data_IF_381953868378
#
_entry.id   IF_381953868378
#
_cell.length_a   1.000
_cell.length_b   1.000
_cell.length_c   1.000
_cell.angle_alpha   90.00
_cell.angle_beta   90.00
_cell.angle_gamma   90.00
#
_symmetry.space_group_name_H-M   'P 1'
#
loop_
_entity.id
_entity.type
_entity.pdbx_description
1 polymer ?
#
# COMPACT_ATOMS: atom_id res chain seq x y z
N UNK A 1 0.77 12.42 3.10
CA UNK A 1 0.36 10.72 3.51
C UNK A 1 0.42 9.94 4.89
N UNK A 2 1.63 10.10 4.89
CA UNK A 2 1.80 8.81 6.24
C UNK A 2 1.31 9.56 7.94
N UNK A 3 0.91 10.88 7.59
CA UNK A 3 0.23 11.36 8.86
C UNK A 3 -1.22 11.05 8.90
N UNK A 4 -2.02 11.21 7.71
CA UNK A 4 -3.15 10.52 7.23
C UNK A 4 -3.54 9.86 7.61
N UNK A 5 -2.35 8.61 7.49
CA UNK A 5 -2.53 7.41 7.46
C UNK A 5 -2.99 6.94 9.11
N UNK A 6 -1.53 7.66 10.24
CA UNK A 6 -1.87 7.44 11.14
C UNK A 6 -2.84 7.57 11.37
N UNK A 7 -3.76 9.13 11.21
CA UNK A 7 -4.88 9.25 11.94
C UNK A 7 -5.63 8.42 11.64
N UNK A 8 -6.08 8.06 10.57
CA UNK A 8 -6.87 6.84 9.62
C UNK A 8 -7.08 5.62 10.69
N UNK A 9 -5.83 4.91 11.20
CA UNK A 9 -5.38 4.00 11.51
C UNK A 9 -5.87 4.04 13.07
N UNK A 10 -5.61 4.90 13.95
CA UNK A 10 -6.03 5.77 15.17
C UNK A 10 -7.56 5.03 15.30
N UNK A 11 -7.76 5.92 14.21
CA UNK A 11 -9.60 5.98 14.86
C UNK A 11 -10.38 4.85 14.30
N UNK A 12 -9.52 3.79 13.43
CA UNK A 12 -10.02 2.75 13.28
C UNK A 12 -9.37 1.31 14.49
N UNK A 13 -8.45 1.81 14.44
CA UNK A 13 -8.03 0.06 15.58
C UNK A 13 -8.49 0.78 17.15
N UNK A 14 -8.81 2.26 17.15
CA UNK A 14 -8.72 2.79 18.80
C UNK A 14 -7.35 2.73 19.51
N UNK A 15 -6.40 2.52 19.12
CA UNK A 15 -5.17 2.28 19.84
C UNK A 15 -4.12 3.29 18.96
N UNK A 16 -3.30 3.68 19.14
CA UNK A 16 -2.18 4.97 18.88
C UNK A 16 -0.95 3.81 19.04
N UNK A 17 -0.80 2.75 20.19
CA UNK A 17 0.10 1.71 19.54
C UNK A 17 0.28 1.17 18.26
N UNK A 18 -0.57 0.39 17.91
CA UNK A 18 -0.51 0.32 16.35
C UNK A 18 -0.32 0.95 15.30
N UNK A 19 -0.44 2.28 15.03
CA UNK A 19 -0.10 2.89 13.88
C UNK A 19 1.36 3.37 14.33
N UNK A 20 1.91 3.13 15.63
CA UNK A 20 3.12 3.35 15.73
C UNK A 20 4.01 2.54 15.43
N UNK A 21 3.42 1.53 15.74
CA UNK A 21 4.05 -0.24 15.11
C UNK A 21 4.01 -0.32 13.59
N UNK A 22 3.46 0.16 12.94
CA UNK A 22 2.86 0.58 11.48
C UNK A 22 4.06 0.93 11.01
N UNK A 23 3.87 2.55 11.59
CA UNK A 23 5.08 3.26 10.79
C UNK A 23 6.41 3.18 11.59
N UNK A 24 6.90 2.12 12.33
CA UNK A 24 8.11 1.76 12.65
C UNK A 24 8.64 0.76 11.73
N UNK A 25 7.85 0.04 11.21
CA UNK A 25 8.08 -0.82 10.66
C UNK A 25 7.93 -0.68 8.98
N UNK A 26 7.42 0.42 8.30
CA UNK A 26 8.06 1.51 7.61
C UNK A 26 8.90 1.57 7.18
N UNK A 27 9.05 2.28 8.16
CA UNK A 27 10.33 2.75 8.05
C UNK A 27 11.48 1.82 7.60
N UNK A 28 11.34 1.21 8.60
CA UNK A 28 12.61 -0.54 8.12
C UNK A 28 12.46 -0.40 6.81
N UNK A 29 11.23 -0.99 6.63
CA UNK A 29 11.19 -1.36 5.08
C UNK A 29 11.55 -0.45 4.26
N UNK A 30 11.62 1.09 4.46
CA UNK A 30 12.13 1.55 3.29
C UNK A 30 13.63 1.57 3.33
N UNK A 31 14.38 1.05 4.50
CA UNK A 31 15.84 1.42 4.82
C UNK A 31 16.28 0.03 4.13
N UNK A 32 15.55 -1.12 4.20
CA UNK A 32 16.01 -1.87 3.10
C UNK A 32 15.75 -1.60 1.76
N UNK A 33 13.93 -1.28 1.09
CA UNK A 33 14.53 -1.11 0.05
C UNK A 33 15.59 -0.44 -0.53
N UNK A 34 16.16 0.79 0.32
CA UNK A 34 17.33 1.84 -0.12
C UNK A 34 18.40 0.70 -0.64
N UNK A 35 18.53 -0.40 0.50
CA UNK A 35 19.88 -1.48 0.63
C UNK A 35 19.62 -2.08 -0.98
N UNK A 36 18.37 -2.61 -0.90
CA UNK A 36 18.20 -3.35 -2.36
C UNK A 36 18.19 -2.28 -3.59
N UNK A 37 18.08 -1.43 -3.79
CA UNK A 37 17.91 -0.28 -4.80
C UNK A 37 20.29 -0.12 -4.89
N UNK A 38 20.69 -0.12 -3.48
CA UNK A 38 21.93 0.17 -3.84
C UNK A 38 23.05 -1.67 -4.51
N UNK A 39 22.12 -2.70 -4.04
CA UNK A 39 22.56 -4.19 -4.56
C UNK A 39 22.46 -4.23 -5.66
N UNK A 40 21.51 -3.66 -6.16
CA UNK A 40 20.99 -3.87 -7.36
C UNK A 40 21.46 -2.46 -8.56
N UNK A 41 22.30 -1.95 -7.79
CA UNK A 41 22.77 -0.35 -8.88
C UNK A 41 21.45 0.21 -9.31
N UNK A 42 20.44 0.23 -9.00
CA UNK A 42 19.34 0.97 -9.48
C UNK A 42 19.67 2.52 -8.75
N UNK A 43 19.59 3.55 -10.09
CA UNK A 43 19.13 4.81 -10.07
C UNK A 43 18.52 5.26 -9.16
N UNK A 44 18.44 6.22 -8.18
CA UNK A 44 17.08 6.82 -7.69
C UNK A 44 16.84 8.24 -8.27
N UNK A 45 16.09 7.87 -8.84
CA UNK A 45 15.52 8.90 -9.98
C UNK A 45 13.55 9.23 -9.70
N UNK A 46 13.30 10.23 -10.13
CA UNK A 46 12.11 10.37 -10.03
C UNK A 46 10.73 9.14 -10.46
N UNK A 47 11.15 7.90 -11.30
CA UNK A 47 10.19 7.47 -11.68
C UNK A 47 10.63 5.89 -10.71
N UNK A 48 11.81 5.93 -10.02
CA UNK A 48 12.03 4.53 -9.37
C UNK A 48 11.68 5.06 -8.08
N UNK A 49 11.47 6.31 -7.74
CA UNK A 49 10.74 6.97 -6.43
C UNK A 49 9.34 6.97 -6.07
N UNK A 50 8.71 6.99 -7.50
CA UNK A 50 7.28 6.92 -8.10
C UNK A 50 6.65 5.37 -7.78
N UNK A 51 7.84 4.74 -8.22
CA UNK A 51 7.19 3.12 -7.65
C UNK A 51 7.62 3.08 -6.39
N UNK A 52 8.71 3.55 -5.56
CA UNK A 52 8.51 3.10 -4.70
C UNK A 52 7.36 4.03 -3.89
N UNK A 53 7.18 4.90 -3.64
CA UNK A 53 5.40 5.62 -2.55
C UNK A 53 4.83 4.95 -3.54
N UNK A 54 4.21 3.97 -4.60
CA UNK A 54 3.35 3.56 -4.48
C UNK A 54 3.42 2.24 -4.02
N UNK A 55 4.42 1.88 -3.89
CA UNK A 55 4.77 0.55 -2.75
C UNK A 55 4.61 0.88 -1.68
N UNK A 56 5.17 1.71 -0.98
CA UNK A 56 4.58 2.79 0.73
C UNK A 56 3.12 2.37 1.16
N UNK A 57 2.04 2.57 -0.40
CA UNK A 57 1.05 2.69 0.06
C UNK A 57 0.32 0.85 0.61
N UNK A 58 0.88 0.36 -0.42
CA UNK A 58 0.74 -1.77 -0.41
C UNK A 58 1.53 -1.97 1.41
N UNK A 59 2.45 -1.46 0.99
CA UNK A 59 3.56 -1.73 2.87
C UNK A 59 2.73 -1.64 3.77
N UNK A 60 1.59 -0.54 4.02
CA UNK A 60 1.16 -0.24 4.87
C UNK A 60 -0.29 -0.70 4.99
N UNK A 61 -0.79 -1.14 3.88
CA UNK A 61 -1.89 -2.29 3.84
C UNK A 61 -1.78 -3.43 4.51
N UNK A 62 -0.58 -3.93 3.72
CA UNK A 62 0.05 -5.36 4.38
C UNK A 62 0.50 -5.11 6.19
N UNK A 63 0.86 -3.65 6.66
CA UNK A 63 0.88 -4.08 8.38
C UNK A 63 -0.16 -3.69 8.79
N UNK A 64 -1.17 -3.32 8.10
CA UNK A 64 -2.68 -2.85 8.71
C UNK A 64 -3.25 -4.26 9.00
N UNK A 65 -3.17 -5.16 8.11
CA UNK A 65 -3.80 -6.61 8.13
C UNK A 65 -3.03 -7.32 8.90
N UNK A 66 -1.83 -7.38 9.22
CA UNK A 66 -1.55 -9.06 10.34
C UNK A 66 -1.21 -7.82 11.24
N UNK A 67 -1.17 -6.32 11.49
CA UNK A 67 -1.73 -5.75 12.97
C UNK A 67 -3.28 -6.12 13.87
N UNK A 68 -3.81 -5.93 12.51
CA UNK A 68 -5.32 -5.92 13.23
C UNK A 68 -5.89 -7.68 13.60
N UNK A 69 -5.30 -8.21 12.75
CA UNK A 69 -5.81 -9.73 12.55
C UNK A 69 -4.68 -10.46 14.35
N UNK A 70 -3.69 -9.97 14.76
CA UNK A 70 -3.46 -9.85 16.08
C UNK A 70 -4.20 -9.40 17.05
N UNK A 71 -4.35 -8.36 17.10
CA UNK A 71 -5.19 -7.63 17.82
C UNK A 71 -6.86 -8.43 18.02
N UNK A 72 -7.34 -8.83 16.65
CA UNK A 72 -8.43 -9.55 16.91
C UNK A 72 -8.17 -10.87 17.88
N UNK A 73 -7.42 -12.00 17.94
CA UNK A 73 -6.83 -12.84 18.24
C UNK A 73 -6.12 -11.86 20.08
N UNK A 74 -5.92 -11.21 19.97
CA UNK A 74 -6.12 -10.69 21.60
C UNK A 74 -7.38 -10.63 21.89
N UNK A 75 -8.29 -9.47 21.33
CA UNK A 75 -9.50 -9.71 22.05
C UNK A 75 -10.31 -10.84 21.88
N UNK A 76 -10.27 -12.04 21.69
CA UNK A 76 -10.53 -13.18 22.04
C UNK A 76 -10.06 -14.00 22.63
N UNK A 77 -8.55 -13.20 23.44
CA UNK A 77 -8.82 -14.04 24.84
C UNK A 77 -6.84 -14.25 24.77
N UNK A 78 -6.34 -14.11 23.17
CA UNK A 78 -5.01 -15.54 23.63
C UNK A 78 -3.94 -14.36 24.09
N UNK A 79 -3.14 -15.27 24.42
CA UNK A 79 -1.76 -14.76 25.27
C UNK A 79 -1.25 -14.12 24.44
N UNK A 80 -0.29 -12.41 24.60
CA UNK A 80 0.61 -12.18 23.66
C UNK A 80 1.21 -12.43 22.22
N UNK A 81 2.31 -13.67 23.27
CA UNK A 81 2.93 -14.14 22.60
C UNK A 81 1.90 -15.16 21.13
N UNK A 82 1.32 -15.92 21.60
CA UNK A 82 0.27 -16.84 21.08
C UNK A 82 -0.88 -15.81 19.86
N UNK A 83 -0.96 -15.12 20.41
CA UNK A 83 -1.93 -14.11 19.80
C UNK A 83 -0.99 -13.47 17.87
N UNK A 84 0.08 -13.00 18.68
CA UNK A 84 1.29 -12.43 17.79
C UNK A 84 1.52 -14.17 16.45
N UNK A 85 1.73 -14.90 17.29
CA UNK A 85 2.04 -16.31 16.57
C UNK A 85 0.73 -16.90 15.33
N UNK A 86 -0.23 -16.80 15.97
CA UNK A 86 -1.36 -17.09 15.13
C UNK A 86 -1.89 -16.49 14.45
N UNK A 87 -2.66 -15.32 14.86
CA UNK A 87 -2.57 -14.07 13.80
C UNK A 87 -1.60 -13.82 12.26
N UNK A 88 -0.17 -13.53 12.65
CA UNK A 88 0.33 -13.93 11.90
C UNK A 88 0.29 -15.21 10.66
N UNK A 89 0.74 -15.94 11.49
CA UNK A 89 0.14 -17.24 10.26
C UNK A 89 -0.89 -17.47 9.88
N UNK A 90 -1.91 -16.91 9.80
CA UNK A 90 -3.23 -16.77 9.62
C UNK A 90 -3.13 -15.80 7.83
N UNK A 91 -2.93 -14.97 8.35
CA UNK A 91 -2.33 -13.97 6.57
C UNK A 91 -1.23 -13.95 5.91
N UNK A 92 -0.07 -15.23 6.24
CA UNK A 92 1.16 -15.54 5.47
C UNK A 92 0.66 -15.51 3.88
N UNK A 93 -0.31 -17.01 4.28
CA UNK A 93 -0.66 -16.78 2.34
C UNK A 93 -1.67 -16.50 2.23
N UNK A 94 -2.66 -15.57 2.08
CA UNK A 94 -3.37 -14.32 1.35
C UNK A 94 -2.40 -13.41 0.97
N UNK A 95 -1.42 -12.79 2.01
CA UNK A 95 -0.60 -11.77 2.13
C UNK A 95 0.40 -12.22 0.78
N UNK A 96 0.75 -13.32 0.87
CA UNK A 96 1.52 -13.96 -0.45
C UNK A 96 1.25 -13.98 -1.29
N UNK A 97 -0.25 -14.44 -1.57
CA UNK A 97 -1.09 -14.69 -2.86
C UNK A 97 -1.26 -13.27 -3.51
N UNK A 98 -1.80 -11.98 -2.28
CA UNK A 98 -1.98 -10.90 -3.06
C UNK A 98 -0.43 -10.23 -3.46
N UNK A 99 0.49 -10.13 -2.56
CA UNK A 99 1.73 -9.47 -3.62
C UNK A 99 2.45 -10.53 -4.62
N UNK A 100 2.59 -11.83 -5.05
CA UNK A 100 2.44 -12.39 -6.17
C UNK A 100 1.63 -11.93 -7.25
N UNK A 101 0.81 -11.77 -6.97
CA UNK A 101 -0.78 -11.36 -7.94
C UNK A 101 -0.07 -9.91 -8.64
N UNK A 102 0.28 -8.88 -7.96
CA UNK A 102 0.54 -7.35 -8.04
C UNK A 102 1.82 -7.53 -8.48
N UNK A 103 2.99 -8.30 -8.12
CA UNK A 103 4.13 -8.58 -8.72
C UNK A 103 3.77 -8.95 -10.55
N UNK A 104 3.28 -10.13 -10.69
CA UNK A 104 2.74 -10.38 -11.70
C UNK A 104 2.45 -9.83 -12.85
N UNK A 105 1.34 -8.37 -12.56
CA UNK A 105 0.79 -7.60 -13.04
C UNK A 105 2.24 -6.66 -13.47
N UNK A 106 2.98 -6.55 -12.83
CA UNK A 106 4.39 -5.61 -13.21
C UNK A 106 5.49 -6.23 -13.89
N UNK A 107 5.44 -7.48 -13.99
CA UNK A 107 6.40 -8.22 -14.47
C UNK A 107 6.82 -7.92 -16.03
N UNK A 108 5.59 -7.75 -17.03
CA UNK A 108 5.30 -7.54 -18.35
C UNK A 108 6.04 -6.39 -18.83
N UNK A 109 6.08 -5.31 -17.95
CA UNK A 109 6.37 -3.78 -17.56
C UNK A 109 8.17 -3.63 -17.79
N UNK A 110 8.91 -4.84 -16.85
CA UNK A 110 10.44 -5.25 -16.97
C UNK A 110 10.84 -5.65 -18.53
N UNK A 111 9.85 -6.30 -19.18
CA UNK A 111 10.26 -6.93 -20.76
C UNK A 111 10.02 -5.68 -21.67
N UNK A 112 9.27 -4.89 -21.24
CA UNK A 112 9.09 -3.54 -22.71
C UNK A 112 10.67 -2.80 -23.27
N UNK A 113 10.82 -3.07 -24.59
CA UNK A 113 11.61 -2.51 -25.15
C UNK A 113 11.42 -0.63 -25.45
N UNK A 114 12.81 -0.18 -25.82
CA UNK A 114 12.71 1.36 -26.33
C UNK A 114 12.19 1.91 -24.89
N UNK A 115 12.25 3.21 -25.03
CA UNK A 115 12.20 4.59 -24.08
C UNK A 115 11.15 4.14 -22.96
N UNK A 116 9.85 3.44 -23.33
CA UNK A 116 8.88 3.07 -22.32
C UNK A 116 9.39 2.11 -21.86
N UNK A 117 10.17 1.17 -22.21
CA UNK A 117 10.88 -0.07 -21.37
C UNK A 117 11.41 0.62 -20.34
N UNK A 118 12.65 2.07 -20.46
CA UNK A 118 13.83 2.30 -19.70
C UNK A 118 12.82 2.80 -18.90
N UNK A 119 12.07 3.27 -18.92
CA UNK A 119 10.93 4.76 -17.69
C UNK A 119 10.81 3.39 -17.19
N UNK A 120 9.66 2.41 -17.47
CA UNK A 120 8.66 1.46 -16.54
C UNK A 120 9.37 0.35 -16.15
N UNK A 121 10.37 0.02 -16.51
CA UNK A 121 11.79 -0.55 -15.85
C UNK A 121 12.16 -0.24 -13.99
N UNK A 122 12.43 0.63 -14.12
CA UNK A 122 12.53 1.38 -13.19
C UNK A 122 11.91 1.02 -11.95
N UNK A 123 10.52 1.68 -12.58
CA UNK A 123 8.73 1.73 -11.59
C UNK A 123 8.75 0.22 -11.34
N UNK A 124 8.48 -0.41 -12.16
CA UNK A 124 7.98 -2.23 -11.96
C UNK A 124 9.31 -2.67 -10.98
N UNK A 125 10.72 -2.66 -11.34
CA UNK A 125 11.38 -3.11 -10.11
C UNK A 125 11.06 -2.05 -9.09
N UNK A 126 11.12 -0.93 -8.99
CA UNK A 126 10.95 -0.80 -7.50
C UNK A 126 9.61 -0.76 -6.60
N UNK A 127 8.61 -1.43 -7.30
CA UNK A 127 7.65 -1.74 -6.22
C UNK A 127 7.87 -3.36 -6.73
N UNK A 128 7.74 -3.87 -7.24
CA UNK A 128 8.49 -5.53 -6.88
C UNK A 128 9.35 -5.82 -5.46
N UNK A 129 10.31 -4.84 -5.40
CA UNK A 129 10.88 -4.73 -4.15
C UNK A 129 10.70 -4.30 -3.47
N UNK A 130 9.99 -3.78 -2.99
CA UNK A 130 9.07 -2.81 -2.47
C UNK A 130 7.79 -3.73 -1.99
N UNK A 131 7.41 -4.64 -2.86
CA UNK A 131 6.30 -5.69 -2.00
C UNK A 131 6.97 -6.76 -1.64
N UNK A 132 8.32 -6.90 -1.96
CA UNK A 132 9.23 -8.12 -1.58
C UNK A 132 9.09 -8.02 -0.41
N UNK A 133 10.20 -6.71 0.10
CA UNK A 133 10.38 -6.59 1.37
C UNK A 133 9.11 -5.85 2.15
N UNK A 134 8.03 -5.74 1.86
CA UNK A 134 6.90 -5.85 2.68
C UNK A 134 6.07 -6.68 3.62
N UNK A 135 6.16 -8.14 2.38
CA UNK A 135 5.44 -9.17 2.98
C UNK A 135 6.93 -9.78 3.67
N UNK A 136 7.83 -9.53 3.51
CA UNK A 136 9.08 -10.25 4.64
C UNK A 136 9.11 -9.66 5.68
N UNK A 137 9.26 -8.19 6.17
CA UNK A 137 8.84 -7.27 7.43
C UNK A 137 7.51 -7.54 7.99
N UNK A 138 6.31 -7.28 6.87
CA UNK A 138 4.79 -7.97 7.68
C UNK A 138 4.86 -9.26 8.51
N UNK A 139 5.49 -10.52 8.02
CA UNK A 139 5.88 -11.39 8.65
C UNK A 139 6.60 -11.36 9.57
N UNK A 140 7.91 -11.59 9.45
CA UNK A 140 8.74 -11.29 10.52
C UNK A 140 9.15 -9.70 11.71
N UNK A 141 9.03 -9.23 10.83
CA UNK A 141 9.16 -7.62 11.88
C UNK A 141 8.31 -7.44 12.58
N UNK A 142 7.01 -7.69 12.08
CA UNK A 142 5.72 -6.47 12.50
C UNK A 142 5.76 -7.61 13.74
N UNK A 143 5.15 -8.71 14.05
CA UNK A 143 4.97 -8.88 14.96
C UNK A 143 5.71 -9.58 16.44
N UNK A 144 6.99 -9.08 16.11
CA UNK A 144 8.45 -8.77 16.71
C UNK A 144 8.19 -7.59 17.33
N UNK A 145 7.70 -6.31 16.77
CA UNK A 145 7.51 -5.00 17.03
C UNK A 145 6.54 -5.07 17.98
N UNK A 146 5.43 -5.71 17.47
CA UNK A 146 4.02 -5.58 18.24
C UNK A 146 4.16 -6.31 19.40
N UNK A 147 4.94 -7.37 19.70
CA UNK A 147 5.06 -8.13 21.24
C UNK A 147 6.15 -7.78 21.88
N UNK A 148 7.12 -6.52 21.20
CA UNK A 148 7.76 -6.00 22.60
C UNK A 148 6.95 -4.86 22.49
N UNK A 149 6.42 -3.82 21.70
CA UNK A 149 5.59 -2.70 22.11
C UNK A 149 5.00 -2.72 23.36
N UNK A 150 4.02 -4.14 23.42
CA UNK A 150 2.86 -4.43 24.22
C UNK A 150 4.01 -5.31 25.28
N UNK A 151 4.58 -5.98 25.16
CA UNK A 151 5.35 -6.49 26.45
C UNK A 151 6.11 -5.32 27.68
N UNK A 152 7.05 -4.57 26.49
CA UNK A 152 7.87 -3.44 27.39
C UNK A 152 6.63 -2.48 27.71
N UNK A 153 5.36 -2.54 28.16
CA UNK A 153 4.53 -1.37 28.50
C UNK A 153 5.43 -0.28 28.32
N UNK A 154 5.21 0.65 27.16
CA UNK A 154 5.85 1.56 26.80
C UNK A 154 5.23 2.72 27.68
N UNK A 155 5.98 2.89 29.40
CA UNK A 155 5.42 3.80 29.59
C UNK A 155 3.71 3.92 29.44
N UNK A 156 2.93 3.44 30.64
CA UNK A 156 1.58 3.44 30.82
C UNK A 156 0.91 5.39 30.56
N UNK A 157 1.85 6.26 30.99
CA UNK A 157 1.43 7.09 31.51
C UNK A 157 1.24 8.19 30.47
N UNK A 158 1.81 8.00 28.71
CA UNK A 158 2.11 9.10 27.58
C UNK A 158 0.75 8.38 26.98
N UNK A 159 0.71 7.07 26.72
CA UNK A 159 -0.27 6.69 25.47
C UNK A 159 -1.82 6.38 25.86
N UNK A 160 -1.91 5.76 27.72
CA UNK A 160 -3.18 6.03 28.13
C UNK A 160 -3.89 7.20 28.39
N UNK A 161 -3.51 8.27 28.30
CA UNK A 161 -3.90 9.82 28.58
C UNK A 161 -5.24 9.91 27.27
N UNK A 162 -4.77 9.08 25.95
CA UNK A 162 -5.36 9.05 24.81
C UNK A 162 -6.28 7.85 24.35
N UNK A 163 -7.34 7.86 25.33
CA UNK A 163 -8.47 6.91 25.07
C UNK A 163 -9.33 7.56 24.31
N UNK A 164 -9.23 7.14 23.26
CA UNK A 164 -10.09 7.94 22.13
C UNK A 164 -11.04 6.91 22.34
N UNK A 165 -12.33 7.53 22.49
CA UNK A 165 -13.54 6.94 23.02
C UNK A 165 -13.74 6.78 21.56
N UNK A 166 -13.60 5.21 21.03
CA UNK A 166 -14.22 5.26 19.27
C UNK A 166 -15.08 5.74 19.00
N UNK A 167 -15.73 6.80 18.26
CA UNK A 167 -16.92 7.24 17.64
C UNK A 167 -17.27 6.25 16.82
N UNK A 168 -16.65 5.64 16.40
CA UNK A 168 -16.41 4.28 15.10
C UNK A 168 -17.09 3.15 15.80
N UNK A 169 -16.95 2.89 16.86
CA UNK A 169 -17.07 1.46 17.24
C UNK A 169 -18.70 1.41 17.80
N UNK A 170 -19.18 2.44 17.97
CA UNK A 170 -20.52 3.02 18.01
C UNK A 170 -20.97 2.46 16.92
N UNK A 171 -21.95 0.80 17.17
CA UNK A 171 -23.56 0.64 16.02
C UNK A 171 -24.25 1.49 14.95
N UNK A 172 -23.32 2.73 14.87
CA UNK A 172 -24.01 3.67 14.04
C UNK A 172 -23.19 2.98 12.33
N UNK A 173 -22.26 2.73 12.13
CA UNK A 173 -21.21 2.19 10.93
C UNK A 173 -22.33 0.91 10.44
N UNK A 174 -22.08 0.04 11.84
CA UNK A 174 -22.74 -1.68 11.65
C UNK A 174 -24.12 -1.26 11.23
N UNK A 175 -25.06 -0.28 11.81
CA UNK A 175 -26.26 -0.44 11.36
C UNK A 175 -26.11 0.35 9.72
N UNK A 176 -25.61 1.13 9.40
CA UNK A 176 -25.25 1.45 7.80
C UNK A 176 -25.08 0.47 7.18
N UNK A 177 -23.92 -0.29 7.24
CA UNK A 177 -23.56 -1.30 6.78
C UNK A 177 -24.82 -2.35 6.58
N UNK A 178 -25.28 -2.69 7.62
CA UNK A 178 -26.30 -4.05 7.52
C UNK A 178 -27.51 -3.42 6.75
N UNK A 179 -27.93 -2.32 6.88
CA UNK A 179 -29.00 -1.36 6.03
C UNK A 179 -28.94 -1.44 4.72
N UNK A 180 -27.33 -1.44 4.63
CA UNK A 180 -26.95 -1.65 3.08
C UNK A 180 -26.62 -2.74 2.31
N UNK A 181 -26.79 -3.52 3.17
CA UNK A 181 -26.40 -5.00 2.39
C UNK A 181 -28.05 -5.44 2.41
N UNK A 182 -28.99 -5.22 3.75
CA UNK A 182 -29.95 -5.46 3.37
C UNK A 182 -30.93 -4.91 2.47
N UNK A 183 -30.49 -3.74 1.75
CA UNK A 183 -31.64 -2.86 0.81
C UNK A 183 -30.48 -4.09 -0.80
N UNK A 184 -29.49 -4.30 -0.45
CA UNK A 184 -29.19 -4.80 -1.63
C UNK A 184 -29.29 -6.26 -2.05
N UNK A 185 -29.70 -6.84 -0.71
CA UNK A 185 -30.47 -8.15 -0.86
C UNK A 185 -32.05 -8.38 -0.76
N UNK A 186 -32.78 -7.24 -0.45
CA UNK A 186 -34.17 -6.66 -0.69
C UNK A 186 -34.35 -6.67 -2.34
N UNK A 187 -33.37 -5.91 -3.11
CA UNK A 187 -33.46 -5.40 -4.72
C UNK A 187 -32.80 -6.11 -5.40
N UNK A 188 -32.72 -7.51 -5.27
CA UNK A 188 -31.32 -8.06 -5.48
C UNK A 188 -31.25 -7.93 -7.64
N UNK A 189 -32.58 -7.99 -7.83
CA UNK A 189 -33.09 -7.76 -9.15
C UNK A 189 -32.41 -6.37 -9.76
N UNK A 190 -32.52 -5.05 -9.04
CA UNK A 190 -31.53 -4.01 -8.87
C UNK A 190 -30.37 -4.14 -9.49
N UNK A 191 -29.72 -4.71 -8.02
CA UNK A 191 -28.58 -4.48 -7.85
C UNK A 191 -27.51 -5.32 -8.83
N UNK A 192 -27.78 -6.68 -9.40
CA UNK A 192 -27.50 -7.30 -10.82
C UNK A 192 -27.81 -6.30 -11.69
N UNK A 193 -28.78 -5.56 -12.07
CA UNK A 193 -28.91 -5.12 -13.36
C UNK A 193 -28.00 -3.86 -13.29
N UNK A 194 -27.87 -2.97 -12.08
CA UNK A 194 -26.65 -2.00 -11.36
C UNK A 194 -25.61 -2.45 -12.74
N UNK A 195 -25.11 -3.76 -12.28
CA UNK A 195 -23.79 -4.05 -12.59
C UNK A 195 -23.35 -4.91 -13.63
N UNK A 196 -24.60 -4.96 -14.09
CA UNK A 196 -24.72 -5.31 -15.82
C UNK A 196 -24.76 -4.13 -16.58
N UNK A 197 -25.00 -2.92 -15.99
CA UNK A 197 -25.27 -1.47 -16.97
C UNK A 197 -24.01 -1.28 -16.37
N UNK A 198 -23.17 -0.91 -15.25
CA UNK A 198 -22.16 -0.45 -15.06
C UNK A 198 -20.80 -0.70 -15.81
N UNK A 199 -20.54 -1.97 -16.81
CA UNK A 199 -19.88 -2.51 -17.46
C UNK A 199 -20.37 -1.91 -18.93
N UNK A 200 -21.18 -1.86 -19.89
CA UNK A 200 -21.31 -0.98 -20.41
C UNK A 200 -21.41 0.63 -20.64
N UNK A 201 -21.39 1.20 -19.61
CA UNK A 201 -21.70 2.56 -19.47
C UNK A 201 -19.81 2.27 -19.24
N UNK A 202 -18.89 1.96 -18.46
CA UNK A 202 -17.45 2.12 -18.51
C UNK A 202 -16.94 1.92 -19.69
N UNK A 203 -17.07 0.92 -20.78
CA UNK A 203 -16.75 1.03 -22.04
C UNK A 203 -17.13 2.10 -22.96
N UNK A 204 -18.38 2.82 -22.59
CA UNK A 204 -19.09 3.66 -23.24
C UNK A 204 -17.71 5.24 -23.11
N UNK A 205 -17.86 5.21 -21.46
CA UNK A 205 -17.18 6.21 -21.02
C UNK A 205 -15.82 6.25 -21.78
N UNK A 206 -15.47 5.45 -21.64
CA UNK A 206 -13.55 5.13 -22.29
C UNK A 206 -13.63 5.23 -23.60
N UNK A 207 -14.62 4.89 -24.36
CA UNK A 207 -14.67 5.42 -25.84
C UNK A 207 -14.40 6.94 -25.69
N UNK A 208 -15.15 7.74 -25.49
CA UNK A 208 -14.86 9.48 -25.26
C UNK A 208 -13.98 9.94 -24.49
N UNK A 209 -12.84 9.12 -23.72
CA UNK A 209 -11.93 9.39 -23.21
C UNK A 209 -10.87 9.95 -24.29
N UNK A 210 -10.15 11.50 -24.70
CA UNK A 210 -9.16 11.52 -25.46
C UNK A 210 -7.95 10.46 -25.29
N UNK A 211 -7.13 9.83 -26.10
CA UNK A 211 -6.33 8.76 -25.61
C UNK A 211 -4.93 9.53 -25.95
N UNK A 212 -4.43 9.96 -25.35
CA UNK A 212 -3.35 10.84 -25.42
C UNK A 212 -1.83 9.92 -24.99
N UNK A 213 -0.96 9.96 -25.88
CA UNK A 213 0.24 8.79 -25.23
C UNK A 213 1.26 9.36 -24.42
N UNK A 214 1.60 10.60 -24.59
CA UNK A 214 1.73 11.22 -23.49
C UNK A 214 1.37 12.52 -23.68
N UNK A 215 1.60 13.15 -21.93
CA UNK A 215 0.97 14.71 -21.56
C UNK A 215 2.07 15.35 -22.92
N UNK A 216 1.74 16.29 -23.55
CA UNK A 216 1.96 17.75 -24.16
C UNK A 216 3.28 18.27 -23.42
N UNK A 217 4.48 17.98 -23.59
CA UNK A 217 5.36 19.07 -21.94
C UNK A 217 5.41 20.25 -23.12
N UNK A 218 4.82 21.06 -22.94
CA UNK A 218 5.50 22.70 -23.42
C UNK A 218 6.96 23.19 -22.68
N UNK A 219 8.10 22.56 -24.04
CA UNK A 219 9.40 23.01 -23.72
C UNK A 219 9.37 23.91 -24.44
N UNK A 220 9.51 25.42 -23.19
CA UNK A 220 9.61 26.68 -23.27
C UNK A 220 11.58 26.65 -23.91
N UNK A 221 12.10 25.05 -24.25
CA UNK A 221 13.50 25.38 -24.25
C UNK A 221 13.51 25.36 -26.14
N UNK A 222 14.46 26.08 -26.32
CA UNK A 222 14.80 26.64 -27.48
C UNK A 222 16.52 25.90 -27.57
N UNK A 223 15.94 24.59 -28.82
CA UNK A 223 17.49 24.00 -29.14
C UNK A 223 17.66 24.23 -30.03
N UNK A 224 19.15 25.45 -30.09
CA UNK A 224 19.96 26.12 -31.22
C UNK A 224 20.46 25.08 -31.62
N UNK A 225 20.61 24.40 -32.84
CA UNK A 225 21.57 23.65 -33.28
C UNK A 225 22.76 24.18 -33.99
N UNK A 226 23.63 24.33 -33.35
CA UNK A 226 24.99 25.25 -34.68
C UNK A 226 25.75 24.34 -35.02
N UNK A 227 25.88 24.46 -36.22
CA UNK A 227 26.40 23.89 -37.26
C UNK A 227 27.67 24.89 -37.57
N UNK A 228 29.09 23.88 -37.14
CA UNK A 228 29.75 25.10 -37.84
C UNK A 228 30.75 24.25 -38.90
N UNK A 229 30.87 24.76 -40.25
CA UNK A 229 31.52 24.47 -41.58
C UNK A 229 32.55 24.21 -41.67
N UNK A 230 33.39 24.87 -40.43
CA UNK A 230 35.19 24.34 -40.49
C UNK A 230 35.29 23.29 -39.60
N UNK A 231 36.77 22.68 -40.04
CA UNK A 231 37.18 21.46 -39.34
C UNK A 231 38.03 22.33 -37.98
N UNK A 232 38.05 22.36 -37.21
CA UNK A 232 38.15 22.61 -36.10
C UNK A 232 39.67 21.42 -35.65
N UNK A 233 40.84 21.52 -35.61
CA UNK A 233 41.62 20.68 -35.76
C UNK A 233 42.37 20.94 -34.28
#
# INVERSE_FOLDING_TARGET
GFLFICIVAVLFLGDVKSPFIIGLSMVVSIVICFLFFYLFKMSLNIISLSGLILALGMMIDSSIIVTENISQYRERGYSLKRACITGTSEVVTPMLSSSLTTIAVFVPLIFMSGIAGAIFYDQAFSVTVGLMVSYFTGIMLLPVLYMLVYRTGLRKSWFSRIRINNPIKDHTLDRFYDAGIDFIFAHKTASVFFCIVSVPLCVFMFYFIGKERMPEIDQNELIARVEWNENIH
#
